data_IF_022980488996
#
_entry.id   IF_022980488996
#
_cell.length_a   1.000
_cell.length_b   1.000
_cell.length_c   1.000
_cell.angle_alpha   90.00
_cell.angle_beta   90.00
_cell.angle_gamma   90.00
#
_symmetry.space_group_name_H-M   'P 1'
#
loop_
_entity.id
_entity.type
_entity.pdbx_description
1 polymer ?
#
# COMPACT_ATOMS: atom_id res chain seq x y z
N UNK A 1 -5.30 -15.38 13.52
CA UNK A 1 -3.96 -14.90 13.72
C UNK A 1 -4.02 -13.38 13.47
N UNK A 2 -3.38 -12.00 13.72
CA UNK A 2 -3.80 -11.57 13.44
C UNK A 2 -2.31 -10.76 12.91
N UNK A 3 -2.50 -9.75 12.12
CA UNK A 3 -1.28 -9.00 11.70
C UNK A 3 -1.84 -7.28 11.39
N UNK A 4 -0.97 -6.31 11.56
CA UNK A 4 -1.05 -5.13 11.30
C UNK A 4 -1.00 -4.83 9.46
N UNK A 5 -1.47 -3.67 9.10
CA UNK A 5 -1.69 -2.90 8.22
C UNK A 5 -1.97 -1.63 8.63
N UNK A 6 -0.35 -0.40 7.79
CA UNK A 6 0.11 0.65 7.90
C UNK A 6 -1.76 1.22 7.33
N UNK A 7 -1.95 2.14 8.60
CA UNK A 7 -3.29 2.82 8.38
C UNK A 7 -2.77 4.67 7.93
N UNK A 8 -1.90 5.09 8.33
CA UNK A 8 -1.23 6.38 7.78
C UNK A 8 -1.40 6.15 6.50
N UNK A 9 -1.57 6.82 5.87
CA UNK A 9 -1.60 7.98 4.07
C UNK A 9 -0.64 8.84 4.02
N UNK A 10 0.03 9.39 5.28
CA UNK A 10 1.35 10.56 5.59
C UNK A 10 2.89 10.22 4.77
N UNK A 11 3.22 9.91 3.73
CA UNK A 11 4.77 9.39 3.42
C UNK A 11 5.66 9.33 4.74
N UNK A 12 5.45 11.02 5.15
CA UNK A 12 6.26 11.22 6.37
C UNK A 12 6.04 10.13 8.06
N UNK A 13 4.97 9.32 7.83
CA UNK A 13 4.92 8.40 8.76
C UNK A 13 5.19 7.15 8.72
N UNK A 14 5.02 6.79 6.97
CA UNK A 14 5.57 5.75 7.38
C UNK A 14 7.61 5.27 6.86
N UNK A 15 7.52 4.24 7.51
CA UNK A 15 8.94 3.68 7.23
C UNK A 15 9.12 3.10 5.71
N UNK A 16 10.31 2.95 5.11
CA UNK A 16 10.65 1.91 4.12
C UNK A 16 9.96 1.22 3.74
N UNK A 17 9.77 0.01 5.11
CA UNK A 17 9.45 -1.38 5.16
C UNK A 17 7.43 -1.15 5.69
N UNK A 18 7.06 -0.40 5.77
CA UNK A 18 5.74 0.59 5.81
C UNK A 18 4.78 0.61 4.22
N UNK A 19 5.97 1.40 3.67
CA UNK A 19 5.96 1.87 2.28
C UNK A 19 5.86 0.54 1.50
N UNK A 20 6.66 -0.25 1.75
CA UNK A 20 6.97 -1.06 0.74
C UNK A 20 6.01 -2.09 0.74
N UNK A 21 5.16 -2.08 2.04
CA UNK A 21 3.57 -3.36 2.31
C UNK A 21 2.44 -2.56 1.81
N UNK A 22 2.35 -1.02 1.55
CA UNK A 22 1.67 -0.71 0.62
C UNK A 22 1.58 -0.96 -0.88
N UNK A 23 2.93 -0.64 -1.23
CA UNK A 23 3.52 -1.32 -2.93
C UNK A 23 2.73 -2.71 -2.82
N UNK A 24 3.55 -3.40 -1.75
CA UNK A 24 3.34 -4.51 -2.66
C UNK A 24 1.82 -5.28 -2.64
N UNK A 25 0.90 -4.75 -1.31
CA UNK A 25 -0.45 -4.78 -1.49
C UNK A 25 -1.43 -4.43 -3.24
N UNK A 26 -0.88 -3.96 -3.98
CA UNK A 26 -1.00 -2.92 -5.21
C UNK A 26 -0.22 -3.76 -6.29
N UNK A 27 1.13 -4.69 -5.79
CA UNK A 27 1.53 -5.00 -7.23
C UNK A 27 1.97 -6.19 -7.33
N UNK A 28 1.88 -6.75 -8.66
CA UNK A 28 1.79 -8.13 -8.90
C UNK A 28 2.95 -9.14 -8.45
N UNK A 29 2.48 -10.27 -7.84
CA UNK A 29 4.25 -11.17 -8.08
C UNK A 29 4.23 -11.43 -9.19
N UNK A 30 6.14 -11.24 -8.76
CA UNK A 30 6.74 -11.95 -9.76
C UNK A 30 6.73 -13.10 -10.32
N UNK A 31 6.36 -14.15 -9.21
CA UNK A 31 7.07 -15.74 -9.22
C UNK A 31 5.58 -15.94 -9.56
N UNK A 32 4.25 -15.77 -9.14
CA UNK A 32 3.14 -16.12 -9.47
C UNK A 32 2.15 -15.26 -10.71
N UNK A 33 1.49 -16.20 -11.74
CA UNK A 33 0.54 -15.91 -12.29
C UNK A 33 -0.86 -15.05 -12.26
N UNK A 34 -1.42 -15.47 -10.82
CA UNK A 34 -2.51 -15.37 -10.32
C UNK A 34 -2.66 -14.24 -9.13
N UNK A 35 -1.46 -14.09 -8.26
CA UNK A 35 -1.56 -12.59 -7.72
C UNK A 35 -1.32 -11.80 -8.08
N UNK A 36 -2.09 -10.80 -7.47
CA UNK A 36 -2.35 -9.28 -8.67
C UNK A 36 -1.94 -7.97 -7.46
N UNK A 37 -1.41 -8.46 -6.76
CA UNK A 37 -1.31 -7.61 -5.17
C UNK A 37 -0.94 -9.16 -3.85
N UNK A 38 -0.03 -8.14 -2.99
CA UNK A 38 0.33 -8.82 -1.81
C UNK A 38 -1.46 -8.72 -0.71
N UNK A 39 -1.42 -10.67 -0.53
CA UNK A 39 -3.09 -10.07 0.55
C UNK A 39 -2.80 -11.12 1.46
N UNK A 40 -3.75 -10.91 2.70
CA UNK A 40 -3.39 -12.13 3.99
C UNK A 40 -3.48 -13.38 3.80
N UNK A 41 -3.08 -14.39 4.23
CA UNK A 41 -3.26 -16.10 4.35
C UNK A 41 -5.02 -16.14 4.73
N UNK A 42 -5.44 -17.58 4.10
CA UNK A 42 -6.95 -17.30 4.77
C UNK A 42 -6.96 -17.75 6.59
N UNK A 43 -7.99 -16.98 7.11
CA UNK A 43 -7.91 -17.07 7.97
C UNK A 43 -7.39 -16.58 9.52
N UNK A 44 -6.66 -15.90 8.50
CA UNK A 44 -5.59 -14.39 9.26
C UNK A 44 -6.66 -12.94 8.90
N UNK A 45 -6.60 -12.90 10.61
CA UNK A 45 -7.36 -11.19 10.34
C UNK A 45 -6.74 -10.00 10.62
N UNK A 46 -6.98 -9.06 9.98
CA UNK A 46 -5.83 -7.53 9.28
C UNK A 46 -6.93 -6.65 9.77
N UNK A 47 -5.72 -6.03 11.04
CA UNK A 47 -6.52 -4.81 11.07
C UNK A 47 -5.09 -3.87 11.47
N UNK A 48 -6.09 -2.36 11.11
CA UNK A 48 -4.55 -1.13 11.05
C UNK A 48 -3.87 -1.13 12.65
N UNK A 49 -2.71 -0.67 11.99
CA UNK A 49 -1.94 -0.24 12.93
C UNK A 49 -2.64 0.85 13.90
N UNK A 50 -2.51 1.01 14.97
CA UNK A 50 -2.79 2.12 16.19
C UNK A 50 -1.76 3.13 15.69
N UNK A 51 -1.70 4.07 14.58
CA UNK A 51 -1.30 5.15 14.43
C UNK A 51 -2.15 6.52 14.64
N UNK A 52 -1.39 6.58 16.02
CA UNK A 52 -2.44 7.66 16.70
C UNK A 52 -2.12 9.27 15.91
N UNK A 53 -3.14 9.20 15.05
CA UNK A 53 -3.71 10.84 14.53
C UNK A 53 -4.87 11.18 15.53
N UNK A 54 -4.67 11.73 15.82
CA UNK A 54 -5.22 12.57 17.29
C UNK A 54 -6.23 13.19 16.64
N UNK A 55 -7.64 12.80 16.22
CA UNK A 55 -8.54 13.23 15.90
C UNK A 55 -9.48 13.26 17.11
N UNK A 56 -9.53 13.59 17.82
CA UNK A 56 -10.16 14.69 19.35
C UNK A 56 -11.49 13.58 20.00
N UNK A 57 -10.85 13.37 20.63
CA UNK A 57 -11.91 13.26 21.72
C UNK A 57 -12.84 11.54 21.29
N UNK A 58 -12.85 10.63 21.89
CA UNK A 58 -14.15 9.88 22.75
C UNK A 58 -13.13 8.98 23.78
N UNK A 59 -14.00 9.63 25.18
CA UNK A 59 -13.56 8.77 26.12
C UNK A 59 -14.72 7.59 26.58
N UNK A 60 -14.13 6.60 25.92
CA UNK A 60 -14.11 5.23 26.15
C UNK A 60 -12.71 4.69 26.16
N UNK A 61 -12.60 3.51 27.25
CA UNK A 61 -13.38 3.04 28.43
C UNK A 61 -12.32 2.38 29.27
N UNK A 62 -13.01 2.35 30.69
CA UNK A 62 -12.43 1.22 31.46
C UNK A 62 -12.79 0.01 31.27
N UNK A 63 -11.46 -0.94 31.11
CA UNK A 63 -12.15 -2.46 30.82
C UNK A 63 -11.73 -3.08 29.85
N UNK A 64 -10.87 -3.63 29.50
CA UNK A 64 -10.81 -5.29 29.74
C UNK A 64 -9.13 -5.65 29.27
N UNK A 65 -9.11 -6.51 30.09
CA UNK A 65 -7.55 -7.80 29.74
C UNK A 65 -8.05 -8.22 27.98
N UNK A 66 -6.10 -7.98 27.65
CA UNK A 66 -6.20 -8.77 27.01
C UNK A 66 -6.45 -8.14 25.46
N UNK A 67 -6.53 -7.10 25.19
CA UNK A 67 -6.67 -6.59 23.39
C UNK A 67 -4.87 -6.31 23.09
N UNK A 68 -4.21 -7.66 23.13
CA UNK A 68 -3.10 -7.31 22.33
C UNK A 68 -3.18 -6.60 21.07
N UNK A 69 -2.48 -5.47 20.91
CA UNK A 69 -1.96 -4.96 19.50
C UNK A 69 -0.89 -5.80 19.15
N UNK A 70 -1.33 -5.82 17.66
CA UNK A 70 -0.73 -7.19 16.75
C UNK A 70 0.95 -5.94 16.86
N UNK A 71 1.78 -7.10 17.04
CA UNK A 71 3.25 -6.87 17.05
C UNK A 71 3.78 -6.96 16.03
N UNK A 72 3.16 -7.32 14.82
CA UNK A 72 3.63 -7.74 13.42
C UNK A 72 2.72 -7.64 12.28
N UNK A 73 3.55 -6.84 11.28
CA UNK A 73 2.74 -6.48 9.92
C UNK A 73 3.23 -7.48 8.86
N UNK A 74 1.85 -7.17 8.01
CA UNK A 74 1.68 -8.46 6.78
C UNK A 74 3.04 -8.77 6.02
N UNK A 75 4.49 -9.17 6.24
CA UNK A 75 4.94 -8.78 4.83
C UNK A 75 4.85 -10.15 4.26
N UNK A 76 4.34 -11.44 4.68
CA UNK A 76 3.82 -12.65 3.96
C UNK A 76 2.71 -12.51 3.02
N UNK A 77 2.69 -13.15 1.84
CA UNK A 77 0.99 -12.72 0.88
C UNK A 77 0.78 -14.40 1.02
N UNK A 78 -0.31 -14.03 1.05
CA UNK A 78 -0.88 -16.15 0.87
C UNK A 78 -0.77 -16.78 -0.31
N UNK A 79 0.10 -15.91 -1.78
CA UNK A 79 1.10 -17.13 -2.67
C UNK A 79 2.45 -17.34 -1.96
N UNK A 80 2.42 -16.99 -0.63
CA UNK A 80 3.40 -17.49 -0.35
C UNK A 80 5.07 -16.58 -0.28
N UNK A 81 4.88 -16.18 -0.76
CA UNK A 81 6.10 -15.12 -1.22
C UNK A 81 6.13 -13.39 -0.49
N UNK A 82 6.75 -13.01 -0.30
CA UNK A 82 7.11 -11.56 0.61
C UNK A 82 7.02 -10.43 -0.85
N UNK A 83 6.94 -9.17 0.10
CA UNK A 83 7.10 -7.59 -0.72
C UNK A 83 8.09 -7.68 -1.53
N UNK A 84 9.01 -8.18 -1.32
CA UNK A 84 10.53 -8.51 -2.17
C UNK A 84 9.60 -8.46 -3.37
N UNK A 85 8.80 -10.24 -3.95
CA UNK A 85 8.50 -10.75 -4.92
C UNK A 85 7.10 -10.33 -5.53
N UNK A 86 6.74 -8.91 -4.80
CA UNK A 86 5.60 -8.24 -5.40
C UNK A 86 6.43 -6.48 -5.86
N UNK A 87 7.76 -6.43 -5.99
CA UNK A 87 8.49 -5.45 -6.41
C UNK A 87 8.60 -4.07 -5.47
N UNK A 88 8.53 -4.51 -4.22
CA UNK A 88 8.26 -4.04 -3.20
C UNK A 88 9.56 -3.32 -2.40
N UNK A 89 10.68 -3.44 -2.99
CA UNK A 89 11.86 -3.39 -2.27
C UNK A 89 12.86 -1.89 -3.28
N UNK A 90 12.82 -1.12 -1.94
CA UNK A 90 13.94 -0.10 -2.78
C UNK A 90 15.74 -0.24 -3.80
N UNK A 91 15.84 -1.43 -2.87
CA UNK A 91 17.34 -1.62 -3.39
C UNK A 91 16.89 -2.26 -5.03
N UNK A 92 15.94 -2.94 -5.21
CA UNK A 92 15.75 -3.44 -6.26
C UNK A 92 15.08 -2.75 -7.44
N UNK A 93 14.52 -1.95 -7.06
CA UNK A 93 13.48 -0.92 -7.74
C UNK A 93 14.74 0.72 -8.24
N UNK A 94 15.22 1.12 -7.13
CA UNK A 94 15.66 1.66 -6.90
C UNK A 94 15.07 3.55 -6.49
N UNK A 95 15.51 3.89 -5.80
CA UNK A 95 15.17 5.35 -4.99
C UNK A 95 13.77 6.37 -5.58
N UNK A 96 14.08 6.58 -6.49
CA UNK A 96 12.65 6.92 -7.39
C UNK A 96 11.57 6.18 -8.27
N UNK A 97 11.82 4.94 -8.53
CA UNK A 97 10.95 4.14 -8.73
C UNK A 97 9.97 3.56 -7.52
N UNK A 98 10.32 3.72 -6.35
CA UNK A 98 9.92 3.33 -5.19
C UNK A 98 9.09 4.14 -4.46
N UNK A 99 9.58 5.39 -4.40
CA UNK A 99 9.20 6.41 -3.88
C UNK A 99 7.63 6.93 -4.74
N UNK A 100 7.68 6.90 -6.20
CA UNK A 100 7.09 6.63 -7.27
C UNK A 100 5.68 5.78 -6.96
N UNK A 101 5.82 4.30 -6.95
CA UNK A 101 5.24 3.61 -6.32
C UNK A 101 4.54 3.61 -5.06
N UNK A 102 5.80 4.37 -4.26
CA UNK A 102 5.01 4.91 -2.82
C UNK A 102 3.70 5.31 -2.74
N UNK A 103 3.95 7.03 -4.13
CA UNK A 103 2.78 7.70 -4.02
C UNK A 103 1.31 7.34 -4.79
N UNK A 104 1.69 6.37 -5.60
CA UNK A 104 0.36 5.42 -6.06
C UNK A 104 -0.36 4.11 -4.92
N UNK A 105 0.70 4.20 -4.10
CA UNK A 105 0.10 2.80 -3.39
C UNK A 105 -1.10 3.69 -2.10
N UNK A 106 -0.28 4.62 -1.90
CA UNK A 106 -0.63 5.59 -0.52
C UNK A 106 -2.17 6.17 -1.47
N UNK A 107 -2.48 6.41 -2.86
CA UNK A 107 -3.04 7.21 -3.04
C UNK A 107 -4.32 5.77 -3.54
N UNK A 108 -4.07 4.60 -3.93
CA UNK A 108 -5.22 3.79 -4.14
C UNK A 108 -5.59 3.24 -2.32
N UNK A 109 -4.28 3.41 -1.43
CA UNK A 109 -5.25 3.04 0.43
C UNK A 109 -5.81 4.20 0.60
N UNK A 110 -5.75 5.51 0.39
CA UNK A 110 -6.45 6.66 0.38
C UNK A 110 -8.29 5.92 0.19
N UNK A 111 -8.16 6.05 -1.25
CA UNK A 111 -9.24 5.42 -1.86
C UNK A 111 -10.18 4.42 -0.97
N UNK A 112 -9.67 3.45 -1.13
CA UNK A 112 -9.90 2.33 -0.62
C UNK A 112 -10.70 2.86 1.11
N UNK A 113 -9.70 3.53 1.74
CA UNK A 113 -9.93 3.95 3.18
C UNK A 113 -11.61 4.84 3.04
N UNK A 114 -11.59 5.76 2.08
CA UNK A 114 -12.57 6.49 2.05
C UNK A 114 -13.87 5.88 1.74
N UNK A 115 -13.82 4.48 1.08
CA UNK A 115 -15.41 3.74 0.90
C UNK A 115 -14.97 2.70 1.86
N UNK A 116 -14.95 2.65 2.85
CA UNK A 116 -14.27 1.65 4.20
C UNK A 116 -13.79 -0.08 3.83
N UNK A 117 -12.83 0.15 2.41
CA UNK A 117 -12.61 -1.16 2.35
C UNK A 117 -11.32 -1.34 2.13
N UNK A 118 -10.62 -0.44 2.52
CA UNK A 118 -9.03 -0.71 3.10
C UNK A 118 -8.62 -2.24 3.16
N UNK A 119 -9.14 -2.74 4.54
CA UNK A 119 -9.12 -3.90 4.85
C UNK A 119 -9.89 -4.94 4.19
N UNK A 120 -10.43 -5.00 2.48
CA UNK A 120 -10.84 -5.98 1.84
C UNK A 120 -9.69 -5.59 0.72
N UNK A 121 -9.19 -6.85 0.66
CA UNK A 121 -7.33 -7.16 0.17
C UNK A 121 -8.37 -8.07 -1.06
N UNK A 122 -9.44 -8.55 -1.43
CA UNK A 122 -9.95 -8.95 -2.66
C UNK A 122 -10.99 -7.68 -3.47
N UNK A 123 -11.39 -7.06 -2.97
CA UNK A 123 -11.85 -5.77 -3.37
C UNK A 123 -11.22 -5.36 -4.93
N UNK A 124 -11.59 -4.84 -5.88
CA UNK A 124 -11.07 -4.16 -7.05
C UNK A 124 -12.40 -3.76 -8.01
N UNK A 125 -12.18 -2.06 -7.50
CA UNK A 125 -13.17 -1.41 -9.28
C UNK A 125 -12.00 -1.19 -10.30
N UNK A 126 -12.95 -0.78 -10.90
CA UNK A 126 -12.32 -0.18 -12.06
C UNK A 126 -10.95 1.03 -11.90
N UNK A 127 -11.24 1.88 -11.16
CA UNK A 127 -10.67 3.15 -10.26
C UNK A 127 -9.10 2.49 -9.75
N UNK A 128 -9.42 1.01 -8.93
CA UNK A 128 -8.19 0.79 -8.42
C UNK A 128 -7.69 -0.22 -9.43
N UNK A 129 -8.48 -0.94 -10.44
CA UNK A 129 -7.56 -1.74 -11.47
C UNK A 129 -6.81 -1.00 -12.53
N UNK A 130 -7.56 0.70 -12.91
CA UNK A 130 -6.52 1.43 -13.62
C UNK A 130 -5.08 1.90 -13.07
N UNK A 131 -5.15 2.56 -11.74
CA UNK A 131 -4.31 2.76 -10.99
C UNK A 131 -3.23 1.89 -10.53
N UNK A 132 -3.37 0.63 -9.90
CA UNK A 132 -2.51 -0.61 -10.36
C UNK A 132 -1.72 -1.15 -11.61
N UNK A 133 -2.55 -0.40 -12.54
CA UNK A 133 -1.36 -0.70 -13.70
C UNK A 133 -0.45 0.49 -13.79
N UNK A 134 -0.52 1.81 -12.85
CA UNK A 134 0.98 2.58 -12.65
C UNK A 134 1.98 1.89 -11.61
N UNK A 135 1.87 0.84 -11.18
CA UNK A 135 2.80 -0.03 -10.18
C UNK A 135 3.55 -0.77 -11.01
N UNK A 136 3.07 -1.15 -12.61
CA UNK A 136 4.04 -1.61 -13.26
C UNK A 136 4.54 -1.24 -14.79
N UNK A 137 4.44 -0.21 -15.14
CA UNK A 137 4.61 0.28 -16.44
C UNK A 137 5.80 1.66 -15.46
N UNK A 138 6.82 2.17 -16.02
CA UNK A 138 7.41 3.00 -16.07
C UNK A 138 7.03 3.98 -16.80
N UNK A 139 6.37 5.26 -15.92
CA UNK A 139 5.40 6.22 -16.40
C UNK A 139 6.67 6.95 -17.54
N UNK A 140 6.07 6.92 -18.63
CA UNK A 140 6.75 7.59 -19.81
C UNK A 140 6.89 8.83 -19.17
N UNK A 141 7.83 9.61 -19.07
CA UNK A 141 7.91 11.08 -18.61
C UNK A 141 7.68 11.62 -20.34
N UNK A 142 6.60 12.26 -20.60
CA UNK A 142 6.30 12.92 -21.85
C UNK A 142 6.46 13.87 -20.86
N UNK A 143 7.95 14.67 -20.89
CA UNK A 143 8.33 16.12 -20.30
C UNK A 143 7.00 17.04 -21.91
N UNK A 144 6.81 18.00 -21.17
CA UNK A 144 5.87 18.91 -21.95
C UNK A 144 6.74 19.70 -23.08
N UNK A 145 6.85 18.95 -24.25
CA UNK A 145 7.69 20.18 -25.27
C UNK A 145 7.48 21.41 -25.21
N UNK A 146 8.17 22.05 -24.73
CA UNK A 146 7.65 23.81 -24.71
C UNK A 146 8.55 23.99 -26.18
N UNK A 147 7.73 23.79 -27.50
CA UNK A 147 7.90 24.43 -28.44
C UNK A 147 8.62 25.67 -28.60
N UNK A 148 9.71 26.06 -29.06
CA UNK A 148 10.25 27.18 -29.56
C UNK A 148 9.32 27.86 -30.59
N UNK A 149 8.52 28.57 -30.14
CA UNK A 149 7.66 29.74 -31.39
C UNK A 149 9.19 30.43 -32.42
N UNK A 150 8.81 30.03 -33.92
CA UNK A 150 9.63 30.94 -34.75
C UNK A 150 8.70 31.94 -34.93
N UNK A 151 9.53 33.40 -34.35
CA UNK A 151 8.45 34.43 -34.38
C UNK A 151 9.18 36.16 -34.98
N UNK A 152 9.78 35.34 -36.32
CA UNK A 152 10.10 37.30 -37.15
C UNK A 152 11.64 37.54 -36.74
#
# INVERSE_FOLDING_TARGET
MKYAYPGSNQRESLSDALLSLKIARHSPCSLCSSCAGLNPPKGVDIVLDAHTESSLGNLEQYGSDDDEIPSEYLFLCACGHSVKQHHASEHDLGSAEFVRRGRVAIRLDELLEDSGRLLDFEYADEDIVSLRKQMGHPVSSVAPVLNPSPGK
#
